data_IF_303184618350
#
_entry.id   IF_303184618350
#
_cell.length_a   1.000
_cell.length_b   1.000
_cell.length_c   1.000
_cell.angle_alpha   90.00
_cell.angle_beta   90.00
_cell.angle_gamma   90.00
#
_symmetry.space_group_name_H-M   'P 1'
#
loop_
_entity.id
_entity.type
_entity.pdbx_description
1 polymer ?
#
# COMPACT_ATOMS: atom_id res chain seq x y z
N UNK A 1 12.08 1.86 7.96
CA UNK A 1 11.26 2.56 7.50
C UNK A 1 11.81 3.67 6.42
N UNK A 2 11.03 4.38 5.78
CA UNK A 2 11.86 5.94 5.05
C UNK A 2 10.32 6.99 5.81
N UNK A 3 11.37 8.23 6.23
CA UNK A 3 10.98 9.30 6.75
C UNK A 3 10.21 10.08 5.28
N UNK A 4 9.47 10.01 4.60
CA UNK A 4 9.01 10.99 3.57
C UNK A 4 8.88 12.23 3.95
N UNK A 5 8.94 12.78 4.72
CA UNK A 5 8.92 14.36 4.83
C UNK A 5 9.92 14.46 5.92
N UNK A 6 10.86 15.30 5.83
CA UNK A 6 11.55 16.03 6.98
C UNK A 6 12.20 17.62 6.63
N UNK A 7 12.77 18.06 7.52
CA UNK A 7 13.28 19.67 7.14
C UNK A 7 14.66 19.69 8.06
N UNK A 8 15.61 18.47 7.77
CA UNK A 8 17.06 18.25 8.43
C UNK A 8 17.80 19.64 8.01
N UNK A 9 17.79 20.86 6.87
CA UNK A 9 17.82 21.90 6.30
C UNK A 9 18.03 23.38 7.01
N UNK A 10 17.04 23.06 8.56
CA UNK A 10 16.13 23.62 9.50
C UNK A 10 17.20 24.34 10.55
N UNK A 11 17.16 25.57 10.82
CA UNK A 11 18.32 25.87 11.95
C UNK A 11 18.32 25.29 13.35
N UNK A 12 16.31 24.77 13.59
CA UNK A 12 16.84 23.70 15.13
C UNK A 12 17.56 22.65 14.89
N UNK A 13 18.49 22.15 13.92
CA UNK A 13 19.07 21.09 13.66
C UNK A 13 21.20 21.52 13.61
N UNK A 14 21.15 22.61 13.73
CA UNK A 14 22.31 23.19 13.08
C UNK A 14 23.26 22.52 14.31
N UNK A 15 23.07 22.49 15.72
CA UNK A 15 23.95 22.04 16.33
C UNK A 15 24.25 20.46 16.87
N UNK A 16 22.87 19.66 15.78
CA UNK A 16 23.26 18.00 16.07
C UNK A 16 22.63 17.28 14.96
N UNK A 17 23.09 18.29 13.63
CA UNK A 17 22.10 17.02 12.94
C UNK A 17 23.14 16.06 12.02
N UNK A 18 23.92 15.81 12.46
CA UNK A 18 24.98 14.42 11.99
C UNK A 18 24.45 13.65 13.41
N UNK A 19 24.27 13.87 14.54
CA UNK A 19 23.76 13.17 15.27
C UNK A 19 22.19 12.43 15.31
N UNK A 20 21.39 13.62 14.82
CA UNK A 20 19.76 13.47 14.32
C UNK A 20 19.95 11.99 13.31
N UNK A 21 20.88 12.14 12.03
CA UNK A 21 20.75 11.61 11.15
C UNK A 21 21.18 10.48 11.37
N UNK A 22 21.92 10.04 12.28
CA UNK A 22 22.82 8.99 12.97
C UNK A 22 21.94 7.88 13.66
N UNK A 23 21.06 8.83 15.03
CA UNK A 23 19.96 8.53 15.53
C UNK A 23 18.47 8.19 14.24
N UNK A 24 18.72 8.32 13.28
CA UNK A 24 17.10 7.84 12.34
C UNK A 24 17.74 6.99 11.81
N UNK A 25 19.13 6.59 11.60
CA UNK A 25 19.57 5.28 10.52
C UNK A 25 19.75 3.71 11.91
N UNK A 26 20.03 4.64 13.66
CA UNK A 26 20.30 3.86 14.61
C UNK A 26 18.96 2.98 14.92
N UNK A 27 17.53 3.81 14.62
CA UNK A 27 16.22 3.66 14.63
C UNK A 27 15.92 2.68 13.53
N UNK A 28 16.81 2.58 12.83
CA UNK A 28 16.42 1.57 11.70
C UNK A 28 15.75 2.34 10.42
N UNK A 29 15.66 3.62 10.33
CA UNK A 29 15.19 4.38 9.87
C UNK A 29 15.80 4.58 8.15
N UNK A 30 15.78 4.10 6.97
CA UNK A 30 16.67 3.79 6.38
C UNK A 30 16.70 4.65 5.11
N UNK A 31 15.83 5.54 5.04
CA UNK A 31 16.27 7.06 4.31
C UNK A 31 15.20 7.94 4.81
N UNK A 32 16.01 9.39 4.71
CA UNK A 32 15.36 10.46 4.70
C UNK A 32 14.61 11.21 3.69
N UNK A 33 14.14 12.24 3.05
CA UNK A 33 13.37 12.52 2.13
C UNK A 33 13.29 14.50 2.51
N UNK A 34 14.46 14.81 2.98
CA UNK A 34 14.45 16.34 3.17
C UNK A 34 13.62 17.24 2.19
N UNK A 35 12.55 17.99 2.81
CA UNK A 35 12.02 18.79 2.06
C UNK A 35 12.01 20.44 2.30
N UNK A 36 12.38 20.50 0.60
CA UNK A 36 12.84 21.92 0.46
C UNK A 36 11.88 22.76 0.05
N UNK A 37 11.70 23.88 1.26
CA UNK A 37 10.59 24.67 1.24
C UNK A 37 10.63 26.16 0.88
N UNK A 38 11.36 26.73 0.60
CA UNK A 38 12.38 27.85 -0.35
C UNK A 38 13.87 27.89 -0.15
N UNK A 39 13.94 29.12 -1.01
CA UNK A 39 15.79 29.17 -2.09
C UNK A 39 16.64 28.48 -0.93
N UNK A 40 16.41 28.74 0.27
CA UNK A 40 17.70 28.50 1.22
C UNK A 40 17.38 27.04 1.69
N UNK A 41 16.15 26.65 1.84
CA UNK A 41 15.97 24.83 2.14
C UNK A 41 16.40 24.13 1.22
N UNK A 42 16.23 24.75 -0.47
CA UNK A 42 16.37 23.82 -1.38
C UNK A 42 17.92 23.74 -1.15
N UNK A 43 18.74 24.81 -1.43
CA UNK A 43 20.35 24.75 -1.14
C UNK A 43 20.89 23.89 -0.11
N UNK A 44 20.51 23.81 1.02
CA UNK A 44 20.34 23.29 2.38
C UNK A 44 20.51 22.29 1.88
N UNK A 45 19.17 21.46 1.70
CA UNK A 45 18.68 20.06 1.31
C UNK A 45 19.43 19.66 0.00
N UNK A 46 19.97 20.16 -0.94
CA UNK A 46 20.86 19.35 -1.39
C UNK A 46 22.07 19.15 -1.33
N UNK A 47 22.94 20.18 -0.26
CA UNK A 47 24.21 19.75 0.09
C UNK A 47 23.92 18.68 1.22
N UNK A 48 22.70 18.40 2.09
CA UNK A 48 22.42 17.40 2.46
C UNK A 48 22.51 15.85 1.75
N UNK A 49 21.39 16.26 1.14
CA UNK A 49 21.76 15.11 -0.48
C UNK A 49 22.88 14.50 -0.70
N UNK A 50 23.63 15.64 -0.61
CA UNK A 50 25.31 14.98 -1.10
C UNK A 50 26.02 14.39 -0.09
N UNK A 51 25.84 14.77 0.86
CA UNK A 51 26.78 14.53 2.19
C UNK A 51 26.33 12.96 2.82
N UNK A 52 25.21 12.75 2.82
CA UNK A 52 24.46 11.69 3.52
C UNK A 52 24.09 10.71 2.46
N UNK A 53 24.33 9.54 2.35
CA UNK A 53 23.68 8.48 1.22
C UNK A 53 22.18 8.29 1.35
N UNK A 54 22.04 8.00 2.92
CA UNK A 54 20.34 8.06 3.05
C UNK A 54 19.73 9.08 2.73
N UNK A 55 20.14 10.38 2.60
CA UNK A 55 19.60 11.33 2.52
C UNK A 55 18.79 12.11 1.19
N UNK A 56 17.67 11.81 0.90
CA UNK A 56 17.31 12.38 -0.44
C UNK A 56 16.61 13.67 -0.56
N UNK A 57 16.40 14.59 -1.06
CA UNK A 57 16.13 15.94 -1.47
C UNK A 57 14.75 15.98 -2.00
N UNK A 58 14.01 16.71 -1.70
CA UNK A 58 12.80 17.52 -2.73
C UNK A 58 13.06 19.25 -2.90
N UNK A 59 12.66 19.84 -4.03
CA UNK A 59 12.81 20.91 -3.90
C UNK A 59 11.79 21.49 -4.39
N UNK A 60 11.02 23.10 -3.63
CA UNK A 60 10.32 23.57 -4.36
C UNK A 60 9.74 25.18 -3.64
N UNK A 61 8.71 25.67 -3.40
CA UNK A 61 8.30 26.09 -2.72
C UNK A 61 7.15 26.65 -1.86
N UNK A 62 7.07 26.61 -0.26
CA UNK A 62 5.94 26.63 0.22
C UNK A 62 5.18 27.47 0.22
N UNK A 63 3.93 27.38 0.07
CA UNK A 63 2.77 27.94 -0.43
C UNK A 63 2.79 29.46 0.72
N UNK A 64 3.53 29.73 1.63
CA UNK A 64 3.86 30.72 2.52
C UNK A 64 5.04 31.87 1.76
N UNK A 65 6.14 31.27 1.11
CA UNK A 65 7.05 31.87 0.12
C UNK A 65 6.50 31.70 -1.40
N UNK A 66 5.52 31.20 -1.80
CA UNK A 66 4.82 31.46 -3.00
C UNK A 66 5.14 32.93 -3.59
N UNK A 67 5.07 33.51 -2.93
CA UNK A 67 5.24 35.25 -3.70
C UNK A 67 6.78 35.40 -4.16
N UNK A 68 7.62 34.84 -3.75
CA UNK A 68 9.56 34.79 -4.07
C UNK A 68 9.02 34.12 -5.16
N UNK A 69 8.30 33.17 -5.92
CA UNK A 69 8.57 32.35 -7.51
C UNK A 69 8.29 33.66 -8.70
N UNK A 70 9.76 33.98 -8.78
CA UNK A 70 9.91 34.41 -9.50
C UNK A 70 10.46 33.91 -10.68
N UNK A 71 10.50 34.43 -12.19
CA UNK A 71 11.79 33.85 -13.32
C UNK A 71 12.88 33.24 -13.22
N UNK A 72 13.47 33.79 -12.06
CA UNK A 72 14.87 33.68 -11.47
C UNK A 72 14.78 32.57 -10.92
N UNK A 73 13.71 32.31 -10.16
CA UNK A 73 14.05 31.52 -8.82
C UNK A 73 13.25 30.01 -9.81
N UNK A 74 12.71 30.25 -10.52
CA UNK A 74 12.21 28.90 -11.29
C UNK A 74 13.21 28.37 -12.24
N UNK A 75 13.95 29.77 -12.72
CA UNK A 75 15.38 28.29 -13.56
C UNK A 75 16.14 27.45 -12.26
N UNK A 76 16.41 28.32 -11.21
CA UNK A 76 16.95 27.52 -9.98
C UNK A 76 16.41 25.94 -10.10
N UNK A 77 14.95 26.10 -9.58
CA UNK A 77 14.39 25.00 -9.21
C UNK A 77 14.50 23.94 -10.49
N UNK A 78 14.23 24.61 -11.52
CA UNK A 78 14.21 23.43 -13.00
C UNK A 78 15.96 22.67 -12.86
N UNK A 79 16.81 23.88 -13.07
CA UNK A 79 18.82 23.04 -12.48
C UNK A 79 18.62 22.14 -11.37
N UNK A 80 18.44 22.37 -10.24
CA UNK A 80 18.33 21.82 -8.84
C UNK A 80 17.61 20.30 -9.11
N UNK A 81 15.99 20.44 -9.88
CA UNK A 81 14.94 19.13 -9.86
C UNK A 81 16.01 18.11 -10.70
N UNK A 82 16.90 18.42 -11.56
CA UNK A 82 17.58 17.42 -12.48
C UNK A 82 18.96 16.45 -11.23
N UNK A 83 19.32 17.52 -9.94
CA UNK A 83 20.51 16.76 -9.03
C UNK A 83 19.84 15.31 -9.24
N UNK A 84 20.97 13.82 -9.52
CA UNK A 84 20.79 12.66 -8.68
C UNK A 84 19.38 12.74 -7.37
N UNK A 85 19.72 12.79 -6.40
CA UNK A 85 19.52 12.77 -5.27
C UNK A 85 17.80 13.84 -4.89
N UNK A 86 17.73 14.67 -6.41
CA UNK A 86 16.19 15.05 -6.10
C UNK A 86 15.23 14.08 -6.50
N UNK A 87 14.12 14.00 -5.78
CA UNK A 87 13.12 12.72 -5.84
C UNK A 87 11.68 13.40 -5.92
N UNK A 88 11.44 14.64 -5.48
CA UNK A 88 10.08 15.11 -6.14
C UNK A 88 10.42 16.70 -6.12
N UNK A 89 9.38 17.18 -6.70
CA UNK A 89 8.83 18.63 -6.71
C UNK A 89 7.96 19.15 -4.93
N UNK A 90 8.71 19.58 -4.63
CA UNK A 90 8.19 19.85 -3.33
C UNK A 90 8.92 20.29 -1.98
N UNK A 91 8.47 21.22 -1.35
CA UNK A 91 6.91 21.12 -0.41
C UNK A 91 6.06 22.51 -1.58
N UNK A 92 5.23 22.14 -2.03
CA UNK A 92 4.38 22.90 -2.68
C UNK A 92 2.39 22.89 -2.26
N UNK A 93 1.99 23.59 -2.66
CA UNK A 93 0.90 23.49 -2.22
C UNK A 93 -0.36 24.89 -1.84
N UNK A 94 -0.80 24.95 -0.85
CA UNK A 94 -1.86 25.79 -0.30
C UNK A 94 -2.02 25.31 0.91
N UNK A 95 -1.84 26.78 1.70
CA UNK A 95 -2.51 27.29 3.34
C UNK A 95 -3.01 28.10 3.24
N UNK A 96 -4.05 27.97 3.66
CA UNK A 96 -5.03 29.37 4.25
C UNK A 96 -5.32 29.63 5.55
N UNK A 97 -4.84 28.80 6.24
CA UNK A 97 -4.37 28.82 7.74
C UNK A 97 -4.00 30.74 8.02
N UNK A 98 -2.60 30.46 7.53
CA UNK A 98 -1.71 31.71 8.06
C UNK A 98 -2.18 32.85 6.69
N UNK A 99 -1.88 32.61 5.38
CA UNK A 99 -2.11 33.61 4.45
C UNK A 99 -0.41 34.31 3.89
N UNK A 100 0.34 33.66 4.67
CA UNK A 100 1.93 35.14 4.05
C UNK A 100 2.18 35.05 3.07
N UNK A 101 1.26 34.92 2.01
CA UNK A 101 1.00 34.53 0.34
C UNK A 101 -0.37 34.57 -0.05
N UNK A 102 -1.14 35.33 -0.83
CA UNK A 102 -2.73 35.51 -1.31
C UNK A 102 -3.09 33.91 -1.65
N UNK A 103 -4.23 33.95 -1.51
CA UNK A 103 -4.84 32.65 -2.46
C UNK A 103 -4.30 32.66 -3.51
N UNK A 104 -4.40 33.81 -4.61
CA UNK A 104 -3.96 33.75 -6.32
C UNK A 104 -2.73 33.36 -6.08
N UNK A 105 -1.81 33.99 -5.69
CA UNK A 105 -0.52 34.11 -5.51
C UNK A 105 0.10 32.47 -5.47
N UNK A 106 -0.46 31.57 -4.25
CA UNK A 106 -0.65 30.54 -3.67
C UNK A 106 -0.85 29.39 -4.65
N UNK A 107 -1.67 29.70 -5.81
CA UNK A 107 -2.61 28.97 -6.92
C UNK A 107 -1.62 28.74 -7.79
N UNK A 108 -1.28 29.96 -8.21
CA UNK A 108 -0.71 30.36 -9.56
C UNK A 108 1.20 29.71 -9.14
N UNK A 109 1.66 29.77 -8.02
CA UNK A 109 2.59 28.98 -7.92
C UNK A 109 2.78 27.45 -7.56
N UNK A 110 1.69 27.25 -6.93
CA UNK A 110 1.30 25.35 -7.35
C UNK A 110 1.08 24.76 -9.07
N UNK A 111 0.46 26.02 -9.30
CA UNK A 111 -0.23 25.24 -11.09
C UNK A 111 1.82 25.32 -11.55
N UNK A 112 2.59 26.68 -11.37
CA UNK A 112 3.71 26.42 -12.11
C UNK A 112 4.70 25.19 -11.71
N UNK A 113 4.71 24.72 -10.16
CA UNK A 113 5.30 23.87 -9.64
C UNK A 113 5.08 22.55 -10.34
N UNK A 114 3.89 22.05 -9.84
CA UNK A 114 3.33 20.99 -11.22
C UNK A 114 3.60 20.88 -12.35
N UNK A 115 3.78 21.97 -13.34
CA UNK A 115 4.16 22.33 -14.65
C UNK A 115 5.53 21.86 -14.64
N UNK A 116 6.66 22.20 -13.86
CA UNK A 116 7.90 21.50 -13.85
C UNK A 116 8.05 20.09 -13.17
N UNK A 117 6.98 19.46 -12.31
CA UNK A 117 7.23 17.58 -11.76
C UNK A 117 6.96 17.38 -13.03
N UNK A 118 5.69 17.41 -13.90
CA UNK A 118 5.28 17.01 -15.16
C UNK A 118 6.36 17.11 -16.18
N UNK A 119 6.99 17.88 -16.50
CA UNK A 119 8.07 18.32 -17.48
C UNK A 119 9.44 17.53 -17.29
N UNK A 120 9.36 17.11 -15.79
CA UNK A 120 10.55 16.35 -15.42
C UNK A 120 10.22 14.26 -15.33
N UNK A 121 9.13 14.50 -15.17
CA UNK A 121 8.25 12.92 -14.77
C UNK A 121 8.46 12.86 -12.85
N UNK A 122 8.96 13.79 -12.45
CA UNK A 122 9.03 13.75 -10.71
C UNK A 122 7.75 13.72 -10.16
N UNK A 123 7.44 13.11 -8.96
CA UNK A 123 6.80 13.38 -8.38
C UNK A 123 6.53 14.50 -7.10
N UNK A 124 5.56 14.63 -6.27
CA UNK A 124 5.18 15.66 -6.31
C UNK A 124 4.79 15.82 -4.67
N UNK A 125 5.19 16.34 -3.70
CA UNK A 125 4.77 16.55 -1.97
C UNK A 125 4.25 17.93 -1.97
N UNK A 126 2.60 17.36 -1.93
CA UNK A 126 1.87 18.74 -1.50
C UNK A 126 1.60 19.08 -0.43
N UNK A 127 1.30 20.14 0.16
CA UNK A 127 0.54 20.45 1.12
C UNK A 127 -0.91 21.30 1.20
N UNK A 128 -1.28 20.89 1.91
CA UNK A 128 -2.76 21.74 1.81
C UNK A 128 -3.23 21.81 3.33
N UNK A 129 -3.12 22.95 3.60
CA UNK A 129 -4.06 23.21 5.40
C UNK A 129 -5.07 24.54 5.05
N UNK A 130 -5.99 23.70 5.19
CA UNK A 130 -7.67 24.68 4.97
C UNK A 130 -8.03 24.84 4.21
N UNK A 131 -7.47 24.10 2.85
CA UNK A 131 -7.61 24.78 1.40
C UNK A 131 -8.34 23.43 0.67
N UNK A 132 -8.77 22.22 0.91
CA UNK A 132 -9.17 21.37 0.28
C UNK A 132 -9.93 21.48 -1.12
N UNK A 133 -10.94 22.45 -0.83
CA UNK A 133 -11.52 22.69 -2.66
C UNK A 133 -10.66 22.50 -3.49
N UNK A 134 -9.94 24.41 -2.98
CA UNK A 134 -8.94 24.55 -4.12
C UNK A 134 -7.98 23.62 -4.38
N UNK A 135 -7.03 22.87 -3.46
CA UNK A 135 -6.29 22.04 -3.84
C UNK A 135 -6.61 20.94 -4.63
N UNK A 136 -7.63 20.26 -4.31
CA UNK A 136 -8.36 19.39 -5.37
C UNK A 136 -8.78 20.01 -6.54
N UNK A 137 -8.84 21.06 -6.65
CA UNK A 137 -9.25 21.63 -7.85
C UNK A 137 -8.05 21.96 -8.86
N UNK A 138 -7.06 22.43 -8.15
CA UNK A 138 -5.83 22.68 -8.61
C UNK A 138 -5.23 21.69 -9.45
N UNK A 139 -5.00 20.05 -8.60
CA UNK A 139 -4.87 18.78 -8.80
C UNK A 139 -5.31 18.37 -10.15
N UNK A 140 -6.68 18.13 -9.84
CA UNK A 140 -7.42 17.76 -11.34
C UNK A 140 -7.18 18.08 -12.37
N UNK A 141 -6.68 19.52 -12.53
CA UNK A 141 -6.74 20.50 -13.35
C UNK A 141 -5.37 20.09 -14.17
N UNK A 142 -4.56 20.03 -13.20
CA UNK A 142 -2.95 20.28 -13.85
C UNK A 142 -2.37 18.85 -13.62
N UNK A 143 -2.59 17.82 -12.63
CA UNK A 143 -1.54 17.04 -11.87
C UNK A 143 -2.05 15.47 -13.00
N UNK A 144 -2.79 15.99 -14.42
CA UNK A 144 -2.95 14.59 -15.10
C UNK A 144 -1.39 14.16 -15.27
N UNK A 145 -0.76 13.00 -15.55
CA UNK A 145 0.37 12.05 -15.56
C UNK A 145 1.26 12.43 -14.50
N UNK A 146 0.91 13.13 -13.31
CA UNK A 146 2.00 12.98 -12.27
C UNK A 146 1.05 12.43 -10.94
N UNK A 147 2.28 11.49 -10.12
CA UNK A 147 2.01 10.86 -8.72
C UNK A 147 2.42 11.92 -7.63
N UNK A 148 2.32 11.88 -6.61
CA UNK A 148 2.78 12.53 -5.42
C UNK A 148 2.34 11.65 -4.14
N UNK A 149 2.00 12.67 -2.92
CA UNK A 149 1.74 12.65 -2.00
C UNK A 149 1.00 13.99 -1.50
N UNK A 150 0.20 13.66 -0.50
CA UNK A 150 -0.19 14.61 0.54
C UNK A 150 0.28 14.66 1.78
N UNK A 151 1.26 15.44 2.12
CA UNK A 151 2.09 15.19 3.28
C UNK A 151 1.14 15.37 3.86
N UNK A 152 1.70 15.63 5.79
CA UNK A 152 0.79 15.71 6.82
C UNK A 152 -0.55 15.47 6.53
N UNK A 153 -0.82 14.80 5.95
CA UNK A 153 -2.60 14.98 5.89
C UNK A 153 -3.73 14.79 7.03
N UNK A 154 -4.23 16.49 6.90
CA UNK A 154 -5.02 16.38 7.43
C UNK A 154 -6.77 16.79 7.50
N UNK A 155 -6.86 16.30 6.52
CA UNK A 155 -7.99 16.03 5.55
C UNK A 155 -9.06 15.30 5.95
N UNK A 156 -10.41 14.86 5.36
CA UNK A 156 -10.88 13.98 5.88
C UNK A 156 -11.28 13.02 4.97
N UNK A 157 -11.90 11.15 4.67
CA UNK A 157 -12.10 10.71 3.65
C UNK A 157 -12.24 11.13 2.81
N UNK A 158 -13.31 11.82 2.49
CA UNK A 158 -13.88 12.49 0.85
C UNK A 158 -12.53 12.86 0.29
N UNK A 159 -11.56 13.83 1.04
CA UNK A 159 -10.52 14.38 0.25
C UNK A 159 -9.01 13.01 0.10
N UNK A 160 -9.63 12.63 1.20
CA UNK A 160 -8.48 11.09 0.95
C UNK A 160 -8.77 10.48 -0.19
N UNK A 161 -10.06 10.00 -0.56
CA UNK A 161 -10.66 9.23 -1.65
C UNK A 161 -10.10 9.92 -3.08
N UNK A 162 -10.86 10.98 -3.24
CA UNK A 162 -10.09 11.89 -4.31
C UNK A 162 -8.69 12.25 -5.05
N UNK A 163 -7.50 12.36 -3.34
CA UNK A 163 -6.64 12.29 -4.13
C UNK A 163 -5.74 10.78 -4.65
N UNK A 164 -6.18 9.99 -4.17
CA UNK A 164 -6.03 8.83 -4.18
C UNK A 164 -6.25 8.44 -5.76
N UNK A 165 -7.58 8.90 -5.76
CA UNK A 165 -8.36 8.40 -7.36
C UNK A 165 -7.35 9.47 -8.49
N UNK A 166 -7.07 10.84 -8.02
CA UNK A 166 -5.75 11.35 -9.05
C UNK A 166 -4.46 11.26 -8.64
N UNK A 167 -4.40 9.61 -8.35
CA UNK A 167 -2.80 8.60 -7.65
C UNK A 167 -1.89 8.96 -6.98
N UNK A 168 -2.18 10.34 -6.06
CA UNK A 168 -1.93 10.73 -4.58
C UNK A 168 -1.79 9.74 -3.59
N UNK A 169 -1.10 9.49 -2.66
CA UNK A 169 -0.53 8.88 -1.35
C UNK A 169 -0.97 10.20 -0.40
N UNK A 170 -1.37 9.61 0.83
CA UNK A 170 -1.79 9.92 2.04
C UNK A 170 -0.09 9.73 2.68
N UNK A 171 0.04 10.42 3.60
CA UNK A 171 1.01 10.64 4.65
C UNK A 171 0.71 10.83 5.80
N UNK A 172 0.67 10.30 7.03
CA UNK A 172 0.74 10.16 8.08
C UNK A 172 1.89 10.82 9.10
N UNK A 173 1.32 11.98 9.65
CA UNK A 173 2.59 12.57 10.55
C UNK A 173 2.36 12.00 11.82
N UNK A 174 2.94 12.44 12.77
CA UNK A 174 3.20 12.58 14.43
C UNK A 174 1.86 12.95 15.28
N UNK A 175 0.70 13.95 14.24
CA UNK A 175 -0.85 14.27 14.96
C UNK A 175 -1.69 12.89 15.37
N UNK A 176 -1.17 12.03 14.27
CA UNK A 176 -2.19 10.90 14.41
C UNK A 176 -2.11 9.69 16.20
N UNK A 177 -0.72 10.36 16.71
CA UNK A 177 -0.76 10.05 18.18
C UNK A 177 -1.59 10.79 19.19
N UNK A 178 -2.13 12.00 18.44
CA UNK A 178 -3.12 12.88 19.64
C UNK A 178 -4.58 12.38 20.11
N UNK A 179 -4.95 12.60 21.19
CA UNK A 179 -5.93 12.27 21.82
C UNK A 179 -7.22 12.89 20.76
N UNK A 180 -7.01 13.60 20.02
CA UNK A 180 -7.86 14.71 19.53
C UNK A 180 -8.02 14.58 17.63
N UNK A 181 -7.29 12.67 17.50
CA UNK A 181 -6.83 13.02 16.03
C UNK A 181 -7.92 11.93 15.47
N UNK A 182 -9.14 11.92 16.17
CA UNK A 182 -10.44 11.39 15.88
C UNK A 182 -10.60 10.95 14.29
N UNK A 183 -10.88 11.61 13.52
CA UNK A 183 -10.82 12.14 11.97
C UNK A 183 -9.91 11.09 11.02
N UNK A 184 -8.56 11.80 11.43
CA UNK A 184 -7.46 11.37 10.79
C UNK A 184 -7.25 9.60 11.45
N UNK A 185 -7.59 9.30 12.36
CA UNK A 185 -7.38 7.74 12.62
C UNK A 185 -8.68 6.95 11.76
N UNK A 186 -9.32 7.57 11.58
CA UNK A 186 -10.82 6.97 10.80
C UNK A 186 -9.87 6.74 9.34
N UNK A 187 -9.64 7.80 8.34
CA UNK A 187 -8.82 7.65 7.70
C UNK A 187 -7.63 6.81 7.70
N UNK A 188 -6.57 6.50 8.50
CA UNK A 188 -5.93 5.82 8.57
C UNK A 188 -6.32 4.52 8.61
N UNK A 189 -7.43 4.22 8.96
CA UNK A 189 -8.29 2.59 9.52
C UNK A 189 -8.51 2.08 7.82
N UNK A 190 -9.18 3.17 6.40
CA UNK A 190 -9.40 3.06 5.14
C UNK A 190 -8.68 3.70 4.86
N UNK A 191 -7.64 4.39 4.26
CA UNK A 191 -7.03 4.07 3.43
C UNK A 191 -6.20 3.06 2.72
N UNK A 192 -6.38 2.82 1.93
CA UNK A 192 -6.26 1.30 1.07
C UNK A 192 -4.16 1.07 1.14
N UNK A 193 -3.67 0.07 1.36
CA UNK A 193 -2.08 -0.24 1.79
C UNK A 193 -1.44 0.33 0.62
N UNK A 194 -1.83 0.65 -0.01
CA UNK A 194 -1.02 0.78 -1.53
C UNK A 194 -0.65 2.28 -1.31
N UNK A 195 -1.63 3.05 -0.87
CA UNK A 195 -1.65 4.20 -0.81
C UNK A 195 -1.23 5.19 0.57
N UNK A 196 -0.94 4.15 1.63
CA UNK A 196 -0.58 4.98 2.79
C UNK A 196 1.15 4.95 2.91
N UNK A 197 1.29 5.89 3.70
CA UNK A 197 2.79 6.57 3.83
C UNK A 197 2.96 6.98 5.25
N UNK A 198 3.64 7.14 5.74
CA UNK A 198 4.14 8.02 7.25
C UNK A 198 5.61 8.96 6.90
N UNK A 199 5.29 10.15 7.92
CA UNK A 199 6.59 10.84 8.29
C UNK A 199 6.67 11.67 9.70
N UNK A 200 7.64 12.12 9.49
CA UNK A 200 7.50 13.11 10.82
C UNK A 200 7.06 14.43 10.58
N UNK A 201 7.74 15.71 9.63
CA UNK A 201 7.29 16.69 9.51
C UNK A 201 8.15 17.02 10.36
N UNK A 202 9.61 16.66 10.48
CA UNK A 202 10.37 16.50 11.84
C UNK A 202 10.78 18.51 11.26
N UNK A 203 11.02 19.32 12.17
CA UNK A 203 11.36 19.39 13.86
C UNK A 203 9.63 19.93 14.05
N UNK A 204 9.02 19.81 12.88
CA UNK A 204 7.66 19.58 13.78
C UNK A 204 7.00 18.48 14.67
N UNK A 205 5.46 18.62 14.74
CA UNK A 205 4.50 17.65 15.13
C UNK A 205 5.11 16.28 15.49
N UNK A 206 5.71 16.55 16.64
CA UNK A 206 6.39 15.64 17.49
C UNK A 206 5.42 14.60 18.19
N UNK A 207 5.43 13.39 17.95
CA UNK A 207 4.37 12.57 18.56
C UNK A 207 4.60 11.96 20.08
N UNK A 208 3.09 11.36 20.16
CA UNK A 208 3.29 10.93 21.64
C UNK A 208 4.07 9.65 21.74
N UNK A 209 4.52 10.07 23.13
CA UNK A 209 5.21 10.24 23.96
C UNK A 209 5.81 11.72 24.17
N UNK A 210 6.30 11.78 22.76
CA UNK A 210 7.27 13.12 22.86
C UNK A 210 6.98 14.52 22.84
N UNK A 211 5.43 14.95 22.67
CA UNK A 211 4.92 16.26 22.36
C UNK A 211 6.14 16.99 23.48
N UNK A 212 5.80 18.29 22.87
CA UNK A 212 6.65 19.52 23.39
C UNK A 212 8.25 19.52 22.87
N UNK A 213 8.82 18.37 22.59
CA UNK A 213 10.17 18.35 22.40
C UNK A 213 10.23 18.43 20.46
N UNK A 214 11.45 18.83 20.37
CA UNK A 214 11.67 18.89 19.36
C UNK A 214 11.61 17.58 18.27
N UNK A 215 11.20 17.02 17.16
CA UNK A 215 10.73 16.30 16.52
C UNK A 215 12.09 15.86 15.72
N UNK A 216 12.21 14.90 15.26
CA UNK A 216 13.15 13.97 14.30
C UNK A 216 13.04 13.36 13.85
N UNK A 217 13.47 12.82 12.77
CA UNK A 217 12.93 11.32 12.15
C UNK A 217 13.03 9.96 12.60
N UNK A 218 13.95 9.90 14.32
CA UNK A 218 14.26 8.95 14.76
C UNK A 218 13.00 8.50 15.29
N UNK A 219 11.29 9.69 15.80
CA UNK A 219 10.75 9.39 16.17
C UNK A 219 9.51 8.85 15.29
N UNK A 220 9.83 8.81 14.08
CA UNK A 220 8.77 8.00 13.06
C UNK A 220 8.56 6.93 14.02
N UNK A 221 8.81 5.74 14.30
CA UNK A 221 8.35 4.55 15.11
C UNK A 221 7.41 4.70 15.85
N UNK A 222 7.10 5.61 16.47
CA UNK A 222 5.81 6.18 16.92
C UNK A 222 4.79 6.15 16.58
N UNK A 223 4.50 6.91 15.64
CA UNK A 223 4.10 6.81 14.39
C UNK A 223 3.69 5.98 13.91
N UNK A 224 4.66 4.93 13.56
CA UNK A 224 4.04 3.87 13.17
C UNK A 224 3.19 3.01 13.57
N UNK A 225 3.90 2.95 15.21
CA UNK A 225 3.34 1.50 16.54
C UNK A 225 1.91 2.03 16.00
N UNK A 226 1.33 3.74 16.33
CA UNK A 226 0.07 4.15 16.68
C UNK A 226 -0.83 3.74 15.36
N UNK A 227 -0.18 3.75 14.47
CA UNK A 227 -0.79 3.45 12.53
C UNK A 227 -1.15 1.89 12.39
N UNK A 228 -0.02 1.27 12.95
CA UNK A 228 -0.17 -0.21 13.06
C UNK A 228 -1.00 -0.78 14.15
N UNK A 229 -1.35 -0.18 15.05
CA UNK A 229 -2.66 -0.63 16.43
C UNK A 229 -3.25 -0.23 15.59
N UNK A 230 -3.80 0.63 14.47
CA UNK A 230 -4.94 1.34 14.17
C UNK A 230 -5.49 0.12 13.14
N UNK A 231 -4.62 0.00 12.27
CA UNK A 231 -4.59 -1.22 11.27
C UNK A 231 -5.29 -2.73 11.73
N UNK A 232 -4.53 -2.74 12.99
CA UNK A 232 -4.49 -4.33 13.50
C UNK A 232 -3.66 -5.11 12.45
N UNK A 233 -2.81 -4.62 12.65
CA UNK A 233 -1.29 -5.36 11.91
C UNK A 233 0.34 -4.92 12.61
N UNK A 234 1.09 -6.16 12.70
CA UNK A 234 2.12 -6.01 12.86
C UNK A 234 2.95 -4.52 12.54
N UNK A 235 4.05 -3.95 13.46
CA UNK A 235 4.65 -2.84 12.76
C UNK A 235 5.90 -3.48 11.52
N UNK A 236 6.14 -4.64 11.63
CA UNK A 236 6.87 -5.06 10.77
C UNK A 236 6.18 -4.87 9.40
N UNK A 237 4.70 -5.39 9.28
CA UNK A 237 3.79 -5.05 8.26
C UNK A 237 3.84 -3.59 7.43
N UNK A 238 3.49 -2.54 8.45
CA UNK A 238 3.42 -1.22 8.31
C UNK A 238 4.78 -0.92 7.43
N UNK A 239 5.95 -1.01 8.57
CA UNK A 239 6.69 -0.85 7.79
C UNK A 239 7.73 -1.11 6.63
N UNK A 240 6.99 -2.65 6.22
CA UNK A 240 7.18 -3.01 5.24
C UNK A 240 6.30 -2.38 3.40
N UNK A 241 5.16 -2.01 4.03
CA UNK A 241 4.09 -1.45 3.30
C UNK A 241 4.64 0.24 2.58
N UNK A 242 4.59 0.58 3.69
CA UNK A 242 5.18 2.36 3.84
C UNK A 242 6.56 2.56 3.11
N UNK A 243 7.41 1.62 2.83
CA UNK A 243 8.94 1.60 2.09
C UNK A 243 8.21 1.37 0.82
N UNK A 244 7.58 0.62 0.91
CA UNK A 244 7.93 0.14 -0.63
C UNK A 244 6.74 1.12 -1.28
N UNK A 245 5.68 1.49 -1.25
CA UNK A 245 5.40 2.71 -1.67
C UNK A 245 6.18 4.25 -1.11
N UNK A 246 6.73 4.06 -0.56
CA UNK A 246 7.46 5.40 -0.58
C UNK A 246 8.71 5.28 -1.65
N UNK A 247 9.53 4.14 -1.34
CA UNK A 247 10.72 3.76 -2.65
C UNK A 247 9.54 4.02 -4.34
N UNK A 248 8.37 3.45 -4.30
CA UNK A 248 7.47 3.64 -5.51
C UNK A 248 7.40 4.41 -5.55
N UNK A 249 6.99 5.72 -5.17
CA UNK A 249 6.40 7.08 -5.18
C UNK A 249 7.72 8.14 -5.85
N UNK A 250 9.23 7.90 -4.97
CA UNK A 250 10.12 8.47 -4.94
C UNK A 250 11.37 7.88 -5.74
N UNK A 251 10.82 6.44 -6.45
CA UNK A 251 11.75 5.69 -7.70
C UNK A 251 13.49 5.68 -6.35
N UNK A 252 13.29 5.35 -5.31
CA UNK A 252 14.54 5.60 -4.42
C UNK A 252 14.78 3.69 -4.08
N UNK A 253 15.97 3.52 -3.86
CA UNK A 253 16.83 2.38 -3.15
C UNK A 253 16.46 1.13 -4.44
N UNK A 254 16.64 0.01 -3.69
CA UNK A 254 16.31 -1.25 -4.62
C UNK A 254 14.62 -2.02 -4.14
N UNK A 255 14.34 -1.57 -5.55
CA UNK A 255 12.92 -2.86 -5.17
C UNK A 255 13.23 -3.80 -5.68
N UNK A 256 12.88 -5.08 -4.69
CA UNK A 256 13.23 -6.97 -5.60
C UNK A 256 12.07 -7.03 -6.32
N UNK A 257 12.97 -7.22 -8.15
CA UNK A 257 11.56 -7.61 -8.74
C UNK A 257 11.94 -9.06 -8.50
N UNK A 258 12.45 -9.83 -8.13
CA UNK A 258 12.13 -11.26 -7.76
C UNK A 258 10.59 -11.37 -6.59
N UNK A 259 9.83 -12.40 -7.64
CA UNK A 259 8.78 -12.97 -6.83
C UNK A 259 9.25 -13.77 -5.61
N UNK A 260 8.52 -13.72 -4.71
CA UNK A 260 8.46 -14.47 -3.49
C UNK A 260 7.24 -15.90 -3.37
N UNK A 261 7.84 -16.97 -2.90
CA UNK A 261 7.20 -18.31 -3.17
C UNK A 261 6.43 -18.48 -1.51
N UNK A 262 6.82 -17.43 -0.60
CA UNK A 262 5.94 -17.90 0.77
C UNK A 262 5.97 -16.68 0.90
N UNK A 263 5.23 -15.70 1.79
CA UNK A 263 5.23 -14.40 2.31
C UNK A 263 4.36 -14.59 3.45
N UNK A 264 4.42 -13.74 4.29
CA UNK A 264 3.54 -13.40 5.81
C UNK A 264 2.89 -12.13 6.13
N UNK A 265 1.87 -11.81 5.87
CA UNK A 265 0.93 -11.34 6.40
C UNK A 265 0.56 -11.54 7.61
N UNK A 266 0.64 -10.66 9.16
CA UNK A 266 0.53 -10.54 10.61
C UNK A 266 0.76 -12.36 10.72
N UNK A 267 0.27 -13.19 11.62
CA UNK A 267 0.17 -14.35 11.89
C UNK A 267 0.10 -15.54 11.12
N UNK A 268 0.11 -15.74 9.75
CA UNK A 268 -0.28 -16.56 8.75
C UNK A 268 0.79 -16.33 7.72
N UNK A 269 1.24 -17.65 7.02
CA UNK A 269 1.75 -17.69 5.88
C UNK A 269 1.21 -18.19 4.38
N UNK A 270 1.25 -16.89 3.53
CA UNK A 270 0.56 -17.29 2.16
C UNK A 270 1.60 -18.22 1.40
N UNK A 271 1.26 -19.20 0.48
CA UNK A 271 1.90 -19.63 -0.69
C UNK A 271 1.77 -19.15 -2.24
N UNK A 272 2.56 -18.78 -2.85
CA UNK A 272 1.92 -17.79 -4.09
C UNK A 272 2.86 -18.97 -5.05
N UNK A 273 2.08 -19.90 -5.58
CA UNK A 273 2.87 -21.34 -6.45
C UNK A 273 2.33 -20.90 -7.87
N UNK A 274 1.95 -20.10 -7.98
CA UNK A 274 1.15 -19.98 -9.87
C UNK A 274 0.96 -18.84 -10.13
N UNK A 275 1.51 -17.99 -11.41
CA UNK A 275 0.98 -17.07 -11.61
C UNK A 275 -0.51 -16.67 -12.44
N UNK A 276 -0.56 -18.55 -13.01
CA UNK A 276 -1.97 -18.75 -13.96
C UNK A 276 -3.42 -18.70 -12.97
N UNK A 277 -4.33 -17.79 -13.65
CA UNK A 277 -5.42 -18.42 -13.12
C UNK A 277 -6.95 -17.96 -14.42
N UNK A 278 -7.71 -19.48 -14.42
CA UNK A 278 -9.09 -19.54 -15.12
C UNK A 278 -9.51 -18.08 -15.01
N UNK A 279 -9.89 -17.08 -13.95
CA UNK A 279 -10.93 -16.38 -13.84
C UNK A 279 -9.55 -14.80 -14.40
N UNK A 280 -10.24 -13.89 -14.99
CA UNK A 280 -9.69 -12.58 -15.41
C UNK A 280 -10.26 -11.53 -14.93
N UNK A 281 -10.43 -11.04 -13.74
CA UNK A 281 -11.96 -10.80 -12.75
C UNK A 281 -11.06 -8.90 -13.46
N UNK A 282 -12.05 -8.01 -13.45
CA UNK A 282 -11.96 -6.31 -13.70
C UNK A 282 -10.93 -6.06 -12.33
N UNK A 283 -11.20 -6.56 -11.15
CA UNK A 283 -10.46 -6.37 -9.53
C UNK A 283 -9.49 -6.94 -9.77
N UNK A 284 -9.06 -8.15 -10.47
CA UNK A 284 -7.62 -9.07 -9.81
C UNK A 284 -6.27 -7.91 -9.91
N UNK A 285 -6.06 -7.88 -8.54
CA UNK A 285 -4.13 -6.95 -8.36
C UNK A 285 -3.37 -7.26 -9.72
N UNK A 286 -3.51 -8.44 -10.19
CA UNK A 286 -2.23 -8.80 -11.55
C UNK A 286 -1.71 -8.03 -12.21
N UNK A 287 -3.63 -7.62 -12.98
CA UNK A 287 -3.72 -6.76 -13.83
C UNK A 287 -2.91 -5.16 -13.68
N UNK A 288 -2.90 -4.72 -12.15
CA UNK A 288 -2.49 -3.38 -11.98
C UNK A 288 -1.19 -3.33 -11.28
N UNK A 289 -0.87 -4.37 -10.42
CA UNK A 289 0.95 -4.44 -9.27
C UNK A 289 0.98 -5.89 -9.33
N UNK A 290 2.38 -6.30 -9.62
CA UNK A 290 2.78 -7.55 -9.08
C UNK A 290 2.73 -7.61 -7.32
N UNK A 291 2.72 -6.40 -6.80
CA UNK A 291 2.79 -6.26 -5.32
C UNK A 291 1.66 -6.49 -4.13
N UNK A 292 1.40 -7.33 -3.39
CA UNK A 292 0.67 -7.22 -2.22
C UNK A 292 1.16 -6.72 -1.29
N UNK A 293 0.73 -6.27 -0.54
CA UNK A 293 1.34 -5.51 1.04
C UNK A 293 2.99 -5.15 0.41
N UNK A 294 4.03 -4.98 -0.38
CA UNK A 294 4.91 -5.02 -0.22
C UNK A 294 5.51 -6.21 -0.97
N UNK A 295 5.11 -7.12 -0.99
CA UNK A 295 5.68 -8.52 -1.33
C UNK A 295 5.15 -8.66 -2.66
N UNK A 296 6.18 -9.19 -3.47
CA UNK A 296 6.43 -9.38 -5.16
C UNK A 296 5.77 -10.55 -5.51
N UNK A 297 4.68 -10.55 -6.23
CA UNK A 297 3.80 -12.16 -6.26
C UNK A 297 4.38 -12.52 -7.60
N UNK A 298 4.98 -11.75 -8.20
CA UNK A 298 5.12 -12.52 -9.80
C UNK A 298 6.20 -13.75 -9.72
N UNK A 299 6.07 -14.65 -9.96
CA UNK A 299 6.57 -15.25 -10.00
C UNK A 299 7.67 -15.49 -11.35
N UNK A 300 8.70 -15.67 -11.62
CA UNK A 300 9.87 -15.87 -12.68
C UNK A 300 9.12 -17.45 -13.35
N UNK A 301 8.87 -18.46 -12.49
CA UNK A 301 9.06 -20.06 -12.61
C UNK A 301 8.57 -20.51 -11.42
N UNK A 302 7.23 -20.82 -12.06
CA UNK A 302 6.73 -22.04 -11.09
C UNK A 302 7.20 -22.66 -9.78
N UNK A 303 7.20 -22.91 -8.73
CA UNK A 303 8.04 -23.50 -7.73
C UNK A 303 7.77 -25.05 -7.72
N UNK A 304 8.37 -25.83 -7.49
CA UNK A 304 8.36 -26.91 -6.67
C UNK A 304 8.17 -27.42 -5.52
N UNK A 305 7.43 -28.69 -5.27
CA UNK A 305 6.51 -28.70 -4.13
C UNK A 305 8.05 -28.65 -3.35
N UNK A 306 8.87 -29.11 -3.66
CA UNK A 306 10.58 -29.05 -2.33
C UNK A 306 10.96 -27.73 -2.56
N UNK A 307 10.90 -26.31 -3.24
CA UNK A 307 11.26 -25.31 -3.27
C UNK A 307 9.92 -24.35 -2.45
N UNK A 308 8.67 -25.20 -2.29
CA UNK A 308 7.65 -25.10 -1.33
C UNK A 308 8.05 -25.05 0.05
N UNK A 309 7.85 -26.04 0.26
CA UNK A 309 8.42 -26.70 1.56
C UNK A 309 9.61 -25.89 2.05
N UNK A 310 10.70 -26.02 1.22
CA UNK A 310 11.57 -24.94 1.98
C UNK A 310 11.21 -23.62 2.29
N UNK A 311 10.48 -22.81 1.42
CA UNK A 311 10.18 -21.54 1.70
C UNK A 311 9.73 -21.09 2.94
N UNK A 312 8.76 -22.59 3.17
CA UNK A 312 7.71 -22.77 4.52
C UNK A 312 8.79 -22.82 6.02
N UNK A 313 9.50 -23.29 6.04
CA UNK A 313 10.50 -23.67 7.46
C UNK A 313 9.84 -24.63 8.32
N UNK A 314 9.27 -23.68 9.24
CA UNK A 314 8.50 -24.62 10.24
C UNK A 314 6.86 -24.00 10.04
N UNK A 315 6.41 -24.94 10.02
CA UNK A 315 5.04 -24.57 9.62
C UNK A 315 3.74 -24.70 10.92
N UNK A 316 4.61 -24.72 12.28
CA UNK A 316 3.85 -24.44 13.60
C UNK A 316 4.30 -22.65 14.03
N UNK A 317 4.94 -22.13 13.07
CA UNK A 317 5.47 -21.00 13.40
C UNK A 317 4.16 -20.07 12.88
N UNK A 318 3.21 -20.08 12.49
CA UNK A 318 2.29 -19.45 11.83
C UNK A 318 0.78 -20.13 12.61
N UNK A 319 -0.05 -19.58 12.90
CA UNK A 319 -1.65 -19.74 13.07
C UNK A 319 -1.83 -20.55 11.97
N UNK A 320 -2.00 -20.62 10.49
CA UNK A 320 -2.26 -20.87 8.92
C UNK A 320 -1.11 -21.30 7.70
N UNK A 321 -0.86 -22.09 7.21
CA UNK A 321 -0.38 -21.82 6.02
C UNK A 321 -1.36 -21.75 4.94
N UNK A 322 -1.54 -20.98 4.36
CA UNK A 322 -2.74 -20.57 3.23
C UNK A 322 -2.11 -20.37 1.83
N UNK A 323 -2.60 -21.75 0.81
CA UNK A 323 -2.56 -21.54 -0.66
C UNK A 323 -3.25 -19.91 -1.23
N UNK A 324 -2.60 -19.19 -1.58
CA UNK A 324 -3.05 -17.91 -2.13
C UNK A 324 -1.58 -17.28 -2.74
N UNK A 325 -2.11 -16.56 -3.76
CA UNK A 325 -1.27 -15.46 -4.59
C UNK A 325 -2.02 -14.85 -5.68
N UNK A 326 -1.34 -14.81 -6.72
CA UNK A 326 -2.10 -13.90 -8.11
C UNK A 326 -2.69 -15.16 -8.92
N UNK A 327 -2.33 -16.25 -8.81
CA UNK A 327 -2.99 -17.44 -9.43
C UNK A 327 -3.79 -18.15 -8.41
N UNK A 328 -4.37 -18.91 -9.53
CA UNK A 328 -5.72 -20.24 -9.01
C UNK A 328 -4.45 -21.46 -8.65
N UNK A 329 -4.51 -21.52 -7.35
CA UNK A 329 -3.60 -23.14 -6.36
C UNK A 329 -4.47 -24.49 -6.81
N UNK A 330 -5.29 -24.36 -7.41
CA UNK A 330 -5.87 -25.96 -7.74
C UNK A 330 -5.14 -25.88 -9.33
N UNK A 331 -4.53 -25.05 -9.76
CA UNK A 331 -4.38 -25.32 -11.51
C UNK A 331 -3.13 -26.70 -10.89
N UNK A 332 -2.46 -26.09 -9.91
CA UNK A 332 -1.13 -26.76 -9.30
C UNK A 332 -1.56 -27.94 -8.52
N UNK A 333 -2.44 -28.77 -8.39
CA UNK A 333 -3.25 -29.72 -7.43
C UNK A 333 -1.99 -30.62 -7.26
N UNK A 334 -1.44 -31.36 -7.65
CA UNK A 334 -0.18 -32.41 -6.99
C UNK A 334 1.00 -31.37 -6.28
N UNK A 335 1.18 -30.38 -6.45
CA UNK A 335 1.99 -29.29 -5.88
C UNK A 335 0.93 -28.98 -4.35
N UNK A 336 -0.68 -28.64 -4.17
CA UNK A 336 -0.94 -28.33 -3.18
C UNK A 336 -1.46 -29.42 -2.71
N UNK A 337 -1.55 -31.16 -2.86
CA UNK A 337 -1.60 -31.95 -2.23
C UNK A 337 -0.26 -32.54 -1.29
N UNK A 338 0.71 -32.53 -2.65
CA UNK A 338 2.18 -32.94 -2.12
C UNK A 338 2.79 -32.22 -0.70
N UNK A 339 2.65 -30.46 -0.79
CA UNK A 339 2.54 -29.42 0.06
C UNK A 339 1.89 -29.52 1.58
N UNK A 340 0.86 -29.68 1.19
CA UNK A 340 -0.60 -29.86 2.47
C UNK A 340 -0.04 -31.21 3.67
N UNK A 341 -0.26 -32.04 2.80
CA UNK A 341 0.21 -33.60 3.20
C UNK A 341 1.60 -33.25 4.40
N UNK A 342 2.49 -32.72 3.78
CA UNK A 342 3.83 -32.27 4.68
C UNK A 342 3.81 -31.38 5.24
N UNK A 343 2.85 -30.23 5.52
CA UNK A 343 2.64 -29.24 6.58
C UNK A 343 1.71 -29.78 7.52
N UNK A 344 0.80 -30.89 7.47
CA UNK A 344 -0.04 -31.99 8.29
C UNK A 344 0.95 -32.39 9.20
N UNK A 345 1.41 -33.11 8.81
CA UNK A 345 2.45 -33.74 9.42
C UNK A 345 3.44 -33.40 10.19
N UNK A 346 4.07 -31.95 10.01
CA UNK A 346 4.69 -31.20 11.03
C UNK A 346 3.71 -30.17 11.90
N UNK A 347 2.61 -30.93 11.82
CA UNK A 347 1.34 -30.11 12.70
C UNK A 347 1.05 -28.91 12.51
N UNK A 348 1.35 -28.46 11.23
CA UNK A 348 1.01 -26.79 10.72
C UNK A 348 -0.88 -27.62 10.25
N UNK A 349 -1.46 -26.07 10.27
CA UNK A 349 -2.75 -26.10 9.59
C UNK A 349 -2.57 -25.83 8.03
N UNK A 350 -3.76 -25.70 7.22
CA UNK A 350 -3.66 -25.59 6.11
C UNK A 350 -5.29 -25.18 5.19
N UNK A 351 -4.87 -23.93 4.90
CA UNK A 351 -6.42 -23.33 3.95
C UNK A 351 -5.25 -22.92 2.30
N UNK A 352 -6.58 -22.94 1.63
CA UNK A 352 -6.90 -23.14 0.23
C UNK A 352 -7.38 -21.74 0.16
N UNK A 353 -7.20 -20.65 -0.81
CA UNK A 353 -7.41 -20.09 -1.27
C UNK A 353 -7.77 -20.15 -2.49
N UNK A 354 -9.32 -20.44 -3.58
CA UNK A 354 -9.67 -20.34 -4.47
C UNK A 354 -10.67 -19.80 -5.22
N UNK A 355 -10.62 -19.98 -6.81
CA UNK A 355 -11.66 -19.17 -7.55
C UNK A 355 -12.80 -20.85 -7.80
N UNK A 356 -12.42 -21.64 -6.92
CA UNK A 356 -13.59 -22.88 -7.36
C UNK A 356 -13.60 -23.49 -8.57
N UNK A 357 -12.38 -23.43 -9.23
CA UNK A 357 -13.08 -23.74 -10.41
C UNK A 357 -12.11 -25.50 -10.57
N UNK A 358 -11.86 -25.90 -9.30
CA UNK A 358 -10.53 -27.34 -9.26
C UNK A 358 -11.22 -28.23 -9.90
N UNK A 359 -12.59 -28.39 -9.53
CA UNK A 359 -13.40 -29.66 -9.90
C UNK A 359 -13.09 -29.61 -11.91
N UNK A 360 -13.46 -28.28 -12.16
CA UNK A 360 -13.46 -27.75 -13.78
C UNK A 360 -12.20 -28.24 -14.71
N UNK A 361 -11.39 -27.77 -13.96
CA UNK A 361 -9.78 -28.02 -14.24
C UNK A 361 -9.41 -29.32 -14.23
N UNK A 362 -9.64 -30.18 -13.30
CA UNK A 362 -9.20 -31.40 -13.50
C UNK A 362 -10.42 -32.54 -14.04
N UNK A 363 -11.44 -31.94 -14.92
CA UNK A 363 -12.47 -33.04 -15.33
C UNK A 363 -12.87 -33.89 -14.18
N UNK A 364 -13.13 -33.79 -13.17
CA UNK A 364 -13.10 -34.59 -11.97
C UNK A 364 -13.50 -34.00 -10.60
N UNK A 365 -14.49 -34.92 -9.34
CA UNK A 365 -14.54 -34.10 -7.97
C UNK A 365 -13.32 -34.07 -7.36
N UNK A 366 -12.32 -33.08 -7.42
CA UNK A 366 -11.44 -33.10 -6.50
C UNK A 366 -11.38 -32.72 -4.80
N UNK A 367 -12.43 -32.72 -4.61
CA UNK A 367 -12.38 -32.28 -2.81
C UNK A 367 -12.34 -33.27 -2.47
N UNK A 368 -12.74 -34.76 -2.54
CA UNK A 368 -12.75 -36.20 -1.19
C UNK A 368 -10.96 -36.29 -1.46
N UNK A 369 -10.17 -35.50 -2.44
CA UNK A 369 -8.98 -35.73 -2.30
C UNK A 369 -8.05 -34.67 -1.32
N UNK A 370 -8.66 -33.27 -0.91
CA UNK A 370 -8.43 -32.70 -0.25
C UNK A 370 -8.63 -33.07 1.43
N UNK A 371 -9.31 -34.25 1.93
CA UNK A 371 -10.06 -34.57 2.90
C UNK A 371 -8.77 -35.25 3.70
N UNK A 372 -8.49 -34.52 5.08
CA UNK A 372 -7.60 -34.48 5.97
C UNK A 372 -6.54 -33.66 5.51
N UNK A 373 -6.17 -33.02 4.37
CA UNK A 373 -5.05 -32.67 4.05
C UNK A 373 -5.33 -31.09 4.15
N UNK A 374 -6.45 -30.52 4.14
CA UNK A 374 -6.81 -29.27 4.04
C UNK A 374 -7.86 -28.73 5.34
N UNK A 375 -7.50 -27.73 6.03
CA UNK A 375 -8.76 -27.22 7.17
C UNK A 375 -9.49 -26.68 7.46
N UNK A 376 -9.11 -26.25 5.84
CA UNK A 376 -10.34 -24.66 5.82
C UNK A 376 -9.94 -24.80 4.08
N UNK A 377 -11.35 -23.89 3.40
CA UNK A 377 -11.13 -23.04 2.26
C UNK A 377 -12.12 -22.17 2.11
N UNK A 378 -11.56 -21.21 1.38
CA UNK A 378 -12.35 -19.70 1.44
C UNK A 378 -12.64 -19.84 -0.83
N UNK A 379 -13.70 -19.97 -0.90
CA UNK A 379 -14.09 -20.00 -1.96
C UNK A 379 -14.60 -18.41 -2.62
N UNK A 380 -13.82 -17.87 -4.07
CA UNK A 380 -14.46 -16.41 -4.29
C UNK A 380 -15.65 -16.85 -4.92
N UNK A 381 -16.83 -16.23 -4.71
CA UNK A 381 -18.00 -16.42 -5.22
C UNK A 381 -18.39 -14.84 -6.02
N UNK A 382 -18.25 -14.23 -5.72
CA UNK A 382 -17.47 -12.87 -6.46
C UNK A 382 -19.21 -12.40 -7.17
N UNK A 383 -19.89 -13.00 -7.34
CA UNK A 383 -21.28 -13.19 -8.02
C UNK A 383 -22.54 -13.50 -7.51
N UNK A 384 -23.76 -13.29 -8.01
CA UNK A 384 -24.91 -13.77 -7.39
C UNK A 384 -25.20 -14.73 -8.24
N UNK A 385 -25.23 -14.73 -9.75
CA UNK A 385 -25.57 -15.70 -10.59
C UNK A 385 -24.79 -15.25 -11.74
N UNK A 386 -24.26 -16.85 -12.80
CA UNK A 386 -24.06 -16.70 -13.56
C UNK A 386 -23.74 -15.61 -14.78
N UNK A 387 -24.63 -14.98 -14.70
CA UNK A 387 -24.31 -14.05 -15.65
C UNK A 387 -23.50 -13.06 -15.26
N UNK A 388 -23.68 -12.52 -14.25
CA UNK A 388 -22.75 -11.51 -13.43
C UNK A 388 -21.38 -12.16 -13.03
N UNK A 389 -21.39 -13.86 -12.82
CA UNK A 389 -20.08 -13.60 -12.55
C UNK A 389 -19.12 -13.60 -14.11
N UNK A 390 -19.76 -14.18 -15.14
CA UNK A 390 -18.87 -14.25 -16.60
C UNK A 390 -18.41 -12.65 -16.92
N UNK A 391 -19.49 -11.65 -16.35
CA UNK A 391 -18.60 -10.41 -16.57
C UNK A 391 -18.09 -9.66 -16.00
N UNK A 392 -17.50 -10.26 -14.81
CA UNK A 392 -17.10 -9.85 -13.60
C UNK A 392 -15.97 -10.55 -13.38
N UNK A 393 -15.84 -11.91 -13.51
CA UNK A 393 -14.44 -12.21 -13.36
C UNK A 393 -13.90 -13.09 -14.45
N UNK A 394 -14.89 -12.52 -15.68
CA UNK A 394 -14.51 -13.40 -17.04
C UNK A 394 -13.75 -14.63 -17.06
N UNK A 395 -14.19 -15.84 -17.09
CA UNK A 395 -13.61 -17.21 -16.69
C UNK A 395 -13.12 -17.24 -18.38
N UNK A 396 -12.12 -17.98 -18.43
CA UNK A 396 -11.71 -18.82 -19.68
C UNK A 396 -12.43 -20.24 -19.97
N UNK A 397 -12.88 -20.50 -18.72
CA UNK A 397 -13.91 -21.50 -19.22
C UNK A 397 -15.24 -21.55 -18.59
N UNK A 398 -15.74 -22.50 -19.57
CA UNK A 398 -17.85 -22.80 -19.61
C UNK A 398 -18.12 -22.91 -17.95
N UNK A 399 -19.01 -22.92 -18.04
CA UNK A 399 -19.82 -23.20 -16.80
C UNK A 399 -19.32 -23.15 -15.33
N UNK A 400 -18.46 -22.02 -15.70
CA UNK A 400 -17.61 -21.52 -14.69
C UNK A 400 -18.09 -21.30 -13.01
N UNK A 401 -19.39 -20.57 -13.53
CA UNK A 401 -19.99 -20.05 -12.18
C UNK A 401 -20.90 -21.38 -11.45
N UNK A 402 -21.29 -22.07 -11.72
CA UNK A 402 -21.75 -23.71 -11.75
C UNK A 402 -20.42 -24.54 -11.10
N UNK A 403 -19.65 -24.53 -11.95
CA UNK A 403 -18.53 -25.31 -10.84
C UNK A 403 -17.77 -24.82 -9.72
N UNK A 404 -18.30 -23.02 -9.83
CA UNK A 404 -18.07 -23.01 -8.13
C UNK A 404 -18.86 -23.39 -7.40
N UNK A 405 -20.37 -23.38 -7.45
CA UNK A 405 -21.40 -23.73 -6.70
C UNK A 405 -21.21 -25.23 -6.35
N UNK A 406 -21.13 -26.15 -7.45
CA UNK A 406 -20.81 -27.27 -7.15
C UNK A 406 -19.51 -27.79 -6.08
N UNK A 407 -18.28 -26.83 -6.78
CA UNK A 407 -17.56 -27.00 -5.89
C UNK A 407 -17.35 -27.11 -3.84
N UNK A 408 -18.31 -25.96 -3.98
CA UNK A 408 -18.63 -25.57 -2.55
C UNK A 408 -19.68 -26.29 -2.43
N UNK A 409 -20.44 -27.12 -2.60
CA UNK A 409 -21.25 -28.27 -2.42
C UNK A 409 -20.79 -29.72 -2.11
N UNK A 410 -19.76 -29.66 -2.62
CA UNK A 410 -18.98 -30.39 -2.58
C UNK A 410 -17.91 -30.50 -0.86
N UNK A 411 -16.91 -29.75 -1.21
CA UNK A 411 -16.35 -28.88 0.06
C UNK A 411 -17.13 -29.04 1.41
N UNK A 412 -18.32 -28.60 1.61
CA UNK A 412 -19.11 -28.59 2.72
C UNK A 412 -19.25 -30.15 3.59
N UNK A 413 -19.13 -31.07 2.30
CA UNK A 413 -19.28 -32.71 2.90
C UNK A 413 -18.12 -33.02 3.97
N UNK A 414 -17.00 -32.45 3.73
CA UNK A 414 -15.65 -33.10 3.77
C UNK A 414 -14.58 -32.07 4.33
N UNK A 415 -14.91 -31.15 3.87
CA UNK A 415 -13.88 -29.40 4.85
C UNK A 415 -14.45 -29.54 5.63
N UNK A 416 -13.36 -29.56 7.08
CA UNK A 416 -14.34 -28.71 8.25
C UNK A 416 -14.59 -27.50 8.38
N UNK A 417 -14.11 -26.32 7.71
CA UNK A 417 -14.48 -24.94 7.20
C UNK A 417 -14.41 -24.77 6.16
N UNK A 418 -15.56 -24.26 5.54
CA UNK A 418 -16.05 -23.75 3.91
C UNK A 418 -16.46 -22.07 4.14
N UNK A 419 -15.50 -21.56 3.79
CA UNK A 419 -16.09 -19.91 3.32
C UNK A 419 -16.61 -19.54 2.23
N UNK A 420 -17.35 -18.77 1.85
CA UNK A 420 -17.32 -17.97 0.53
C UNK A 420 -16.83 -16.58 0.63
N UNK A 421 -16.26 -15.95 -0.52
CA UNK A 421 -15.99 -14.45 -0.29
C UNK A 421 -16.51 -13.84 -1.56
N UNK A 422 -16.61 -12.88 -1.14
CA UNK A 422 -17.21 -11.84 -2.48
C UNK A 422 -16.58 -10.33 -2.13
N UNK A 423 -15.82 -10.26 -3.48
CA UNK A 423 -15.53 -8.48 -3.74
C UNK A 423 -16.30 -7.08 -3.65
N UNK A 424 -16.66 -6.03 -2.46
CA UNK A 424 -17.47 -5.37 -2.85
C UNK A 424 -16.93 -4.44 -4.22
N UNK A 425 -17.70 -4.80 -5.45
CA UNK A 425 -17.26 -3.93 -6.92
C UNK A 425 -18.96 -3.49 -7.66
N UNK A 426 -18.84 -2.47 -8.63
CA UNK A 426 -19.96 -1.92 -8.69
C UNK A 426 -20.54 -3.42 -9.65
N UNK A 427 -22.01 -3.41 -9.31
CA UNK A 427 -22.81 -4.32 -9.96
C UNK A 427 -22.45 -5.88 -9.41
N UNK A 428 -22.29 -5.92 -8.53
CA UNK A 428 -22.25 -7.35 -7.40
C UNK A 428 -23.62 -7.01 -6.19
N UNK A 429 -24.66 -7.90 -5.99
CA UNK A 429 -25.38 -7.51 -5.08
C UNK A 429 -25.19 -8.62 -3.70
N UNK A 430 -24.30 -7.53 -3.08
CA UNK A 430 -23.63 -8.60 -2.05
C UNK A 430 -24.65 -9.20 -0.99
N UNK A 431 -26.08 -8.99 -1.45
CA UNK A 431 -27.19 -9.52 -0.15
C UNK A 431 -27.76 -10.96 -1.10
N UNK A 432 -27.87 -10.82 -2.56
CA UNK A 432 -28.28 -11.57 -2.99
C UNK A 432 -26.75 -12.86 -3.24
N UNK A 433 -25.63 -12.67 -3.14
CA UNK A 433 -24.37 -13.42 -2.74
C UNK A 433 -24.70 -13.98 -1.25
N UNK A 434 -25.77 -13.33 -0.43
CA UNK A 434 -25.62 -13.55 0.92
C UNK A 434 -26.74 -14.57 1.20
N UNK A 435 -27.69 -14.38 0.22
CA UNK A 435 -28.88 -15.96 0.03
C UNK A 435 -27.85 -16.80 -0.54
N UNK A 436 -26.96 -16.78 -1.85
CA UNK A 436 -26.35 -18.01 -2.09
C UNK A 436 -25.44 -18.54 -1.24
N UNK A 437 -24.69 -17.91 -0.28
CA UNK A 437 -23.90 -18.44 0.48
C UNK A 437 -24.75 -19.32 1.45
N UNK A 438 -25.70 -18.66 2.33
CA UNK A 438 -26.85 -19.40 2.97
C UNK A 438 -27.68 -20.49 2.44
N UNK A 439 -28.21 -20.54 1.34
CA UNK A 439 -28.38 -21.59 0.67
C UNK A 439 -27.37 -23.30 0.59
N UNK A 440 -25.91 -22.40 0.40
CA UNK A 440 -24.83 -23.58 0.38
C UNK A 440 -24.17 -23.86 2.08
N UNK A 441 -25.08 -23.51 2.87
CA UNK A 441 -24.91 -23.57 4.43
C UNK A 441 -23.46 -23.21 4.82
N UNK A 442 -23.17 -21.95 3.94
CA UNK A 442 -21.63 -21.26 4.53
C UNK A 442 -21.70 -20.10 4.88
N UNK A 443 -20.25 -19.73 5.84
CA UNK A 443 -20.64 -18.07 5.91
C UNK A 443 -20.08 -17.16 4.47
N UNK A 444 -20.78 -16.49 4.68
CA UNK A 444 -20.11 -15.11 3.46
C UNK A 444 -19.12 -13.83 4.20
N UNK A 445 -18.11 -13.91 3.51
CA UNK A 445 -17.37 -12.65 4.04
C UNK A 445 -17.25 -11.71 2.73
N UNK A 446 -17.28 -10.56 3.41
CA UNK A 446 -17.24 -9.01 1.96
C UNK A 446 -15.90 -8.67 2.39
N UNK A 447 -15.42 -8.49 1.11
CA UNK A 447 -14.28 -8.19 1.45
C UNK A 447 -14.27 -6.29 0.25
N UNK A 448 -13.81 -5.45 1.23
CA UNK A 448 -13.84 -4.25 0.46
C UNK A 448 -12.58 -4.14 -1.03
N UNK A 449 -13.05 -3.97 -2.21
CA UNK A 449 -12.39 -3.72 -2.73
C UNK A 449 -11.24 -2.93 -2.95
N UNK A 450 -10.03 -3.52 -2.89
CA UNK A 450 -8.14 -2.97 -3.00
C UNK A 450 -7.52 -2.97 -1.40
N UNK A 451 -8.66 -3.69 -0.28
CA UNK A 451 -8.27 -4.05 0.57
C UNK A 451 -8.24 -5.70 1.08
N UNK A 452 -6.50 -6.21 0.41
CA UNK A 452 -6.53 -7.47 0.74
C UNK A 452 -5.40 -8.04 1.91
N UNK A 453 -6.05 -9.56 2.44
CA UNK A 453 -5.74 -9.57 3.92
C UNK A 453 -6.99 -9.65 4.98
#
# INVERSE_FOLDING_TARGET
MIDTHCHLDMGPFDDDRAEVIKRAEDAGIKYLINAGSDRNGNIKGLELSKEYPNVYSSIGIHPHDAKTLDESLYKELKKWAKEPKVVAVGEIGLDYHYLHSTKGVQIEAFKKQLALAKGLGLPVIVHSREAKNDTLRVLREESADIQGVLHCFSGDMDMAEKAMELGFCISIAGPVTFKNAAELREVVKLVPDDFLLIETDAPYLSPVPLRGKRNEPSFLKHTAEVVADIRGIDISDLARITTYNAMRLFKIGDISEQGVIAYRIRDSLYLNITNKCTNKCGFCVKFRTNYVKGHNLHLEKEPTAAQVIKAIRDPKAYREIVFCGIGEPTLRLDVVKKVAKWIKGEGGRVRINTNGHGNIIHGRNIVPELKDIVDSVSVSLDAEDEKKYDKICKPTIKGAFRGVVSFIQEAVKVIPDVKVTVVKVPGVDVEKCRAVAKDLGVELRVRSFNVVG
#
